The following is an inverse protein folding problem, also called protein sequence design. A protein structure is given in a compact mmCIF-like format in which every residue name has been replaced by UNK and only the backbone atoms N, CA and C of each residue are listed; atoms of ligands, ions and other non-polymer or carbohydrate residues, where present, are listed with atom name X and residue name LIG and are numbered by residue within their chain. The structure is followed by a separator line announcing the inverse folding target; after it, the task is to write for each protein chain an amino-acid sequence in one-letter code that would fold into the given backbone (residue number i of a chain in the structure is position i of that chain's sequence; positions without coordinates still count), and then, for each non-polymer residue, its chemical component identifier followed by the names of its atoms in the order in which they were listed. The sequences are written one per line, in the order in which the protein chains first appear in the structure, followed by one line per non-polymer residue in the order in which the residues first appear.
data_IF_807296910064
#
_entry.id   IF_807296910064
#
_cell.length_a   1.000
_cell.length_b   1.000
_cell.length_c   1.000
_cell.angle_alpha   90.00
_cell.angle_beta   90.00
_cell.angle_gamma   90.00
#
_symmetry.space_group_name_H-M   'P 1'
#
loop_
_entity.id
_entity.type
_entity.pdbx_description
1 polymer ?
#
# COMPACT_ATOMS: atom_id res chain seq x y z
N UNK A 1 -10.42 -12.18 10.69
CA UNK A 1 -9.13 -11.85 9.66
C UNK A 1 -8.43 -13.25 8.59
N UNK A 2 -8.01 -13.76 9.49
CA UNK A 2 -7.00 -14.96 8.77
C UNK A 2 -8.11 -16.05 8.29
N UNK A 3 -9.66 -16.13 9.11
CA UNK A 3 -10.15 -16.98 9.00
C UNK A 3 -11.39 -16.68 7.84
N UNK A 4 -11.19 -15.11 7.64
CA UNK A 4 -11.73 -14.81 6.28
C UNK A 4 -11.10 -15.35 5.33
N UNK A 5 -9.81 -15.32 5.07
CA UNK A 5 -8.90 -15.74 3.80
C UNK A 5 -9.03 -17.27 3.77
N UNK A 6 -8.95 -18.02 4.88
CA UNK A 6 -9.12 -19.44 4.93
C UNK A 6 -10.58 -19.91 4.14
N UNK A 7 -11.85 -19.18 4.27
CA UNK A 7 -13.07 -19.30 3.88
C UNK A 7 -12.52 -19.50 1.79
N UNK A 8 -11.64 -18.71 1.28
CA UNK A 8 -10.98 -18.99 -0.21
C UNK A 8 -10.35 -20.02 -0.43
N UNK A 9 -10.04 -21.40 0.57
CA UNK A 9 -9.51 -22.30 0.56
C UNK A 9 -7.83 -21.54 0.22
N UNK A 10 -7.51 -20.67 1.34
CA UNK A 10 -6.06 -20.12 1.94
C UNK A 10 -5.25 -19.26 0.79
N UNK A 11 -5.35 -18.78 -0.80
CA UNK A 11 -5.41 -18.21 -1.58
C UNK A 11 -5.50 -17.16 -1.39
N UNK A 12 -5.25 -16.03 -1.65
CA UNK A 12 -5.03 -14.59 -1.55
C UNK A 12 -4.50 -14.51 -3.08
N UNK A 13 -5.93 -14.10 -3.79
CA UNK A 13 -5.13 -13.76 -5.49
C UNK A 13 -6.10 -12.08 -5.45
N UNK A 14 -5.63 -11.55 -6.64
CA UNK A 14 -6.22 -10.18 -6.86
C UNK A 14 -7.38 -9.96 -7.08
N UNK A 15 -7.97 -11.02 -7.53
CA UNK A 15 -9.82 -11.67 -7.94
C UNK A 15 -10.06 -11.47 -6.41
N UNK A 16 -9.53 -12.27 -5.32
CA UNK A 16 -10.42 -11.96 -3.94
C UNK A 16 -10.17 -10.66 -3.62
N UNK A 17 -9.24 -9.95 -3.54
CA UNK A 17 -9.19 -8.28 -3.24
C UNK A 17 -9.61 -7.58 -4.07
N UNK A 18 -10.93 -7.37 -4.79
CA UNK A 18 -11.41 -6.77 -5.26
C UNK A 18 -12.56 -5.73 -4.92
N UNK A 19 -12.66 -4.83 -5.63
CA UNK A 19 -13.98 -3.96 -5.03
C UNK A 19 -15.23 -4.95 -5.41
N UNK A 20 -15.12 -6.09 -5.85
CA UNK A 20 -16.56 -6.70 -6.15
C UNK A 20 -16.57 -8.01 -4.83
N UNK A 21 -15.45 -8.28 -4.23
CA UNK A 21 -15.61 -9.15 -3.35
C UNK A 21 -15.48 -8.24 -1.86
N UNK A 22 -15.23 -6.66 -1.68
CA UNK A 22 -15.42 -5.89 -0.99
C UNK A 22 -16.56 -5.02 -1.22
N UNK A 23 -17.26 -4.68 -0.47
CA UNK A 23 -17.60 -3.36 -0.63
C UNK A 23 -16.40 -1.81 -0.14
N UNK A 24 -16.49 -0.48 -0.80
CA UNK A 24 -15.52 -0.07 -0.64
C UNK A 24 -15.12 0.76 1.43
N UNK A 25 -16.46 0.35 1.56
CA UNK A 25 -16.67 0.75 3.41
C UNK A 25 -15.42 -0.75 3.88
N UNK A 26 -16.48 -1.99 3.68
CA UNK A 26 -16.10 -2.98 4.52
C UNK A 26 -14.55 -3.11 4.05
N UNK A 27 -14.06 -3.13 2.95
CA UNK A 27 -12.29 -2.76 2.45
C UNK A 27 -11.57 -1.87 3.33
N UNK A 28 -11.89 -0.38 3.32
CA UNK A 28 -11.39 0.20 4.20
C UNK A 28 -11.19 -0.27 5.90
N UNK A 29 -12.65 -1.06 6.58
CA UNK A 29 -12.23 -1.54 7.70
C UNK A 29 -11.07 -2.22 7.85
N UNK A 30 -11.16 -3.07 7.00
CA UNK A 30 -10.33 -4.52 7.10
C UNK A 30 -8.81 -4.09 6.94
N UNK A 31 -8.33 -2.68 6.14
CA UNK A 31 -7.33 -2.20 6.15
C UNK A 31 -6.81 -1.42 7.42
N UNK A 32 -8.07 -0.33 8.15
CA UNK A 32 -8.20 0.02 9.09
C UNK A 32 -7.73 -1.03 10.72
N UNK A 33 -8.26 -2.15 10.23
CA UNK A 33 -8.25 -3.04 11.37
C UNK A 33 -6.85 -3.90 11.47
N UNK A 34 -6.34 -3.88 10.06
CA UNK A 34 -4.32 -4.29 10.11
C UNK A 34 -3.78 -3.67 10.47
N UNK A 35 -4.15 -2.29 10.35
CA UNK A 35 -2.93 -1.34 11.16
C UNK A 35 -2.94 -0.79 11.96
N UNK A 36 -4.18 -1.06 13.11
CA UNK A 36 -4.66 -0.98 14.32
C UNK A 36 -4.03 -2.31 15.16
N UNK A 37 -3.57 -3.54 14.73
CA UNK A 37 -3.38 -4.84 14.81
C UNK A 37 -1.73 -4.50 14.63
N UNK A 38 -1.18 -4.19 13.84
CA UNK A 38 0.37 -3.67 13.42
C UNK A 38 1.23 -2.83 14.56
N UNK A 39 0.33 -1.55 14.73
CA UNK A 39 0.50 -0.85 15.89
C UNK A 39 0.25 -1.14 17.26
N UNK A 40 -0.47 -2.12 17.56
CA UNK A 40 -0.51 -3.34 19.06
C UNK A 40 0.68 -3.95 18.87
N UNK A 41 0.99 -5.39 17.94
CA UNK A 41 2.31 -5.97 17.70
C UNK A 41 3.43 -4.59 17.91
N UNK A 42 3.66 -4.06 17.32
CA UNK A 42 5.08 -3.05 17.39
C UNK A 42 4.87 -2.39 18.69
N UNK A 43 3.91 -1.93 19.87
CA UNK A 43 4.00 -1.70 21.21
C UNK A 43 4.60 -2.67 21.78
N UNK A 44 3.71 -3.82 21.34
CA UNK A 44 4.58 -4.93 21.83
C UNK A 44 5.64 -5.52 22.41
N UNK A 45 6.34 -5.23 20.81
CA UNK A 45 7.49 -5.54 20.19
C UNK A 45 8.68 -4.84 20.86
N UNK A 46 8.33 -3.54 21.19
CA UNK A 46 9.10 -2.63 21.78
C UNK A 46 9.90 -3.38 23.47
N UNK A 47 8.45 -3.88 23.88
CA UNK A 47 9.13 -4.51 25.29
C UNK A 47 9.11 -5.50 25.72
N UNK A 48 9.62 -5.82 24.75
CA UNK A 48 10.47 -7.42 24.61
C UNK A 48 11.77 -7.58 24.87
N UNK A 49 12.25 -8.52 25.70
CA UNK A 49 13.74 -8.87 25.89
C UNK A 49 14.22 -9.42 24.59
N UNK A 50 15.41 -8.84 24.24
CA UNK A 50 15.93 -9.28 22.85
C UNK A 50 16.23 -10.87 22.10
N UNK A 51 15.96 -11.67 23.73
CA UNK A 51 16.15 -12.84 23.02
C UNK A 51 14.55 -13.48 22.77
N UNK A 52 13.57 -13.14 23.09
CA UNK A 52 11.99 -13.23 22.38
C UNK A 52 11.78 -11.76 21.23
N UNK A 53 12.81 -11.54 20.85
CA UNK A 53 12.44 -10.36 19.64
C UNK A 53 12.30 -11.39 17.92
N UNK A 54 13.49 -11.97 17.78
CA UNK A 54 13.30 -12.63 16.49
C UNK A 54 12.02 -13.99 16.47
N UNK A 55 12.12 -14.58 17.43
CA UNK A 55 10.64 -15.66 17.53
C UNK A 55 9.00 -14.51 17.14
N UNK A 56 9.48 -13.22 17.80
CA UNK A 56 8.15 -12.57 18.30
C UNK A 56 8.05 -11.55 16.55
N UNK A 57 8.84 -11.10 15.83
CA UNK A 57 9.04 -11.00 14.60
C UNK A 57 8.87 -12.16 13.53
N UNK A 58 9.31 -12.85 13.69
CA UNK A 58 8.58 -13.74 12.48
C UNK A 58 7.24 -14.47 12.55
N UNK A 59 6.97 -14.74 14.11
CA UNK A 59 5.36 -15.39 14.39
C UNK A 59 4.51 -14.61 14.20
N UNK A 60 4.32 -13.10 14.94
CA UNK A 60 3.73 -12.09 15.19
C UNK A 60 3.28 -11.11 14.14
N UNK A 61 4.67 -10.75 14.34
CA UNK A 61 4.93 -9.10 13.84
C UNK A 61 4.76 -9.38 11.90
N UNK A 62 5.88 -10.26 11.54
CA UNK A 62 5.27 -10.12 10.24
C UNK A 62 4.45 -11.03 9.40
N UNK A 63 3.56 -11.54 10.06
CA UNK A 63 2.57 -11.83 9.30
C UNK A 63 1.54 -10.76 9.17
N UNK A 64 1.57 -10.28 10.56
CA UNK A 64 0.29 -9.11 10.32
C UNK A 64 0.87 -8.41 9.34
N UNK A 65 2.19 -7.52 9.28
CA UNK A 65 2.39 -6.81 8.28
C UNK A 65 2.31 -7.12 6.81
N UNK A 66 2.57 -8.62 6.61
CA UNK A 66 2.54 -8.98 5.12
C UNK A 66 1.46 -9.14 4.91
N UNK A 67 0.23 -9.45 5.62
CA UNK A 67 -1.20 -9.95 5.25
C UNK A 67 -1.43 -7.79 5.61
N UNK A 68 -1.73 -6.93 5.78
CA UNK A 68 -1.96 -6.07 6.20
C UNK A 68 -1.01 -5.52 4.77
N UNK A 69 -0.62 -5.67 4.78
CA UNK A 69 0.31 -4.98 3.42
C UNK A 69 -0.10 -5.22 2.23
N UNK A 70 -0.63 -6.63 1.71
CA UNK A 70 -1.43 -7.06 1.00
C UNK A 70 -3.02 -6.27 0.86
N UNK A 71 -3.90 -6.36 1.69
CA UNK A 71 -4.98 -5.51 2.11
C UNK A 71 -4.86 -4.57 1.61
N UNK A 72 -3.84 -3.66 2.24
CA UNK A 72 -3.77 -1.81 1.69
C UNK A 72 -3.50 -1.89 0.12
N UNK A 73 -2.59 -2.78 -0.29
CA UNK A 73 -1.97 -2.90 -1.77
C UNK A 73 -3.14 -2.64 -2.64
N UNK A 74 -4.03 -3.63 -2.27
CA UNK A 74 -5.36 -4.48 -3.09
C UNK A 74 -6.36 -3.12 -2.95
N UNK A 75 -6.66 -2.70 -1.75
CA UNK A 75 -7.57 -1.69 -1.40
C UNK A 75 -7.02 -0.40 -2.23
N UNK A 76 -5.55 -0.03 -1.90
CA UNK A 76 -5.10 1.41 -3.06
C UNK A 76 -5.48 1.19 -4.33
N UNK A 77 -5.40 -0.14 -4.96
CA UNK A 77 -5.59 -0.35 -6.69
C UNK A 77 -6.88 0.09 -6.90
N UNK A 78 -7.99 -0.99 -5.60
CA UNK A 78 -9.37 -0.94 -5.96
C UNK A 78 -9.77 0.81 -5.93
N UNK A 79 -9.31 1.33 -4.85
CA UNK A 79 -9.60 3.00 -5.10
C UNK A 79 -8.85 3.61 -5.96
N UNK A 80 -7.87 3.63 -6.64
CA UNK A 80 -7.02 4.27 -8.08
C UNK A 80 -8.26 3.76 -8.66
N UNK A 81 -8.79 2.58 -9.14
CA UNK A 81 -9.90 2.12 -10.52
C UNK A 81 -10.97 2.89 -10.06
N UNK A 82 -11.49 3.08 -8.69
CA UNK A 82 -12.92 3.92 -8.86
C UNK A 82 -12.91 5.29 -9.13
N UNK A 83 -11.63 6.17 -8.94
CA UNK A 83 -11.78 7.30 -9.22
C UNK A 83 -11.25 7.94 -10.32
N UNK A 84 -10.45 6.87 -10.66
CA UNK A 84 -9.90 6.71 -12.14
C UNK A 84 -11.27 6.99 -13.43
N UNK A 85 -11.91 6.18 -12.82
CA UNK A 85 -13.50 5.79 -13.96
C UNK A 85 -14.24 7.30 -13.61
N UNK A 86 -14.30 8.35 -12.21
CA UNK A 86 -14.73 9.32 -12.77
C UNK A 86 -14.08 10.70 -12.76
N UNK A 87 -12.53 10.22 -13.46
CA UNK A 87 -11.81 10.99 -13.89
C UNK A 87 -11.31 11.84 -12.81
N UNK A 88 -11.26 11.61 -11.14
CA UNK A 88 -10.87 12.25 -10.08
C UNK A 88 -9.16 12.31 -10.10
N UNK A 89 -8.15 13.19 -10.21
CA UNK A 89 -7.15 13.78 -9.91
C UNK A 89 -6.52 12.66 -8.64
N UNK A 90 -7.71 12.44 -7.47
CA UNK A 90 -6.52 11.50 -6.38
C UNK A 90 -6.48 10.58 -6.53
N UNK A 91 -7.08 9.62 -7.51
CA UNK A 91 -6.81 8.70 -8.27
C UNK A 91 -5.04 7.78 -8.05
N UNK A 92 -4.57 9.33 -8.86
CA UNK A 92 -3.07 9.34 -8.75
C UNK A 92 -2.35 8.99 -6.94
N UNK A 93 -3.15 9.67 -6.48
CA UNK A 93 -2.68 9.36 -5.33
C UNK A 93 -2.55 8.05 -4.47
N UNK A 94 -3.85 7.40 -4.90
CA UNK A 94 -4.22 5.77 -4.42
C UNK A 94 -3.11 4.98 -5.40
N UNK A 95 -2.73 5.35 -6.90
CA UNK A 95 -1.79 4.54 -7.48
C UNK A 95 -0.53 4.78 -6.86
N UNK A 96 0.27 5.52 -6.28
CA UNK A 96 1.14 6.17 -5.82
C UNK A 96 1.28 4.98 -4.40
N UNK A 97 0.27 4.95 -3.81
CA UNK A 97 0.36 4.44 -2.51
C UNK A 97 0.11 2.93 -2.82
N UNK A 98 -0.47 2.54 -3.41
CA UNK A 98 -0.16 0.90 -3.76
C UNK A 98 1.26 0.70 -4.72
N UNK A 99 1.67 1.23 -5.21
CA UNK A 99 3.10 1.54 -5.58
C UNK A 99 4.17 1.36 -4.33
N UNK A 100 3.63 1.86 -3.22
CA UNK A 100 4.44 1.69 -2.15
C UNK A 100 4.03 1.05 -1.42
N UNK A 101 3.23 0.09 -1.14
CA UNK A 101 2.53 -1.25 -0.79
C UNK A 101 3.30 -1.96 -1.61
N UNK A 102 2.83 -2.01 -2.55
CA UNK A 102 4.21 -3.21 -3.36
C UNK A 102 5.45 -3.22 -3.31
N UNK A 103 6.02 -1.86 -2.80
CA UNK A 103 7.18 -1.78 -2.37
C UNK A 103 7.64 -2.12 -1.21
N UNK A 104 7.18 -2.08 -0.24
CA UNK A 104 6.55 -2.38 1.21
C UNK A 104 7.19 -4.38 1.49
N UNK A 105 6.14 -4.91 0.31
CA UNK A 105 6.33 -6.22 0.14
C UNK A 105 7.66 -6.68 0.36
N UNK A 106 8.19 -5.84 -0.38
CA UNK A 106 9.61 -6.71 -1.33
C UNK A 106 10.57 -6.44 0.16
N UNK A 107 10.24 -5.29 0.79
CA UNK A 107 11.17 -4.98 2.20
C UNK A 107 10.88 -6.28 3.30
N UNK A 108 9.44 -6.55 3.58
CA UNK A 108 9.03 -7.20 4.45
C UNK A 108 9.72 -8.30 3.73
N UNK A 109 9.57 -9.15 2.89
CA UNK A 109 10.21 -10.30 2.46
C UNK A 109 12.11 -10.52 2.42
N UNK A 110 12.59 -9.28 2.06
CA UNK A 110 14.13 -9.28 2.24
C UNK A 110 14.01 -9.29 4.39
N UNK A 111 13.72 -8.68 4.59
CA UNK A 111 13.91 -8.43 6.02
C UNK A 111 13.31 -10.00 6.60
N UNK A 112 12.41 -10.85 6.46
CA UNK A 112 12.26 -12.01 7.19
C UNK A 112 13.10 -12.89 6.52
N UNK A 113 13.68 -13.02 5.58
CA UNK A 113 14.81 -13.69 4.84
C UNK A 113 15.81 -13.24 5.38
N UNK A 114 16.56 -12.26 5.26
CA UNK A 114 18.17 -11.80 5.61
C UNK A 114 18.55 -11.38 6.97
N UNK A 115 17.12 -11.00 7.69
CA UNK A 115 17.65 -9.93 9.28
C UNK A 115 17.04 -11.31 10.23
N UNK A 116 16.08 -11.57 10.19
CA UNK A 116 15.48 -12.37 11.18
C UNK A 116 16.43 -13.39 11.66
N UNK A 117 16.96 -13.58 12.97
CA UNK A 117 17.49 -14.78 13.66
C UNK A 117 18.73 -15.12 12.82
N UNK A 118 19.34 -13.60 12.11
CA UNK A 118 20.83 -13.03 11.42
C UNK A 118 20.62 -14.21 9.92
N UNK A 119 19.53 -14.07 9.82
CA UNK A 119 19.31 -14.80 8.43
C UNK A 119 18.93 -16.33 7.78
N UNK A 120 19.00 -16.81 9.48
CA UNK A 120 18.47 -18.14 9.26
C UNK A 120 17.64 -18.70 8.01
N UNK A 121 16.28 -17.79 8.31
CA UNK A 121 15.14 -18.01 7.14
C UNK A 121 15.57 -18.02 5.69
N UNK A 122 16.74 -17.68 5.38
CA UNK A 122 16.87 -16.94 3.93
C UNK A 122 16.14 -18.15 3.01
N UNK A 123 15.21 -17.99 1.37
CA UNK A 123 14.96 -18.41 0.97
C UNK A 123 13.49 -18.83 1.34
N UNK A 124 13.26 -19.19 2.91
CA UNK A 124 11.41 -19.17 3.03
C UNK A 124 10.38 -18.27 2.66
N UNK A 125 11.03 -17.36 2.08
CA UNK A 125 9.69 -16.30 1.74
C UNK A 125 10.13 -15.23 0.56
N UNK A 126 10.69 -16.77 -0.44
CA UNK A 126 11.09 -16.20 -1.75
C UNK A 126 9.91 -16.72 -2.89
N UNK A 127 8.70 -17.48 -2.37
CA UNK A 127 7.37 -17.87 -3.42
C UNK A 127 6.82 -16.42 -3.95
N UNK A 128 6.52 -16.32 -5.20
CA UNK A 128 5.55 -15.12 -5.76
C UNK A 128 4.14 -15.21 -4.85
N UNK A 129 3.37 -14.34 -4.67
CA UNK A 129 2.61 -14.00 -4.39
C UNK A 129 1.79 -13.14 -4.44
N UNK A 130 2.01 -11.92 -5.13
CA UNK A 130 1.34 -10.85 -5.46
C UNK A 130 1.32 -11.45 -7.49
N UNK A 131 -0.02 -10.67 -7.90
CA UNK A 131 -0.64 -10.96 -8.89
C UNK A 131 -0.71 -12.62 -9.44
N UNK A 132 -0.84 -13.64 -8.66
CA UNK A 132 -0.81 -14.89 -8.82
C UNK A 132 -2.25 -15.25 -8.83
N UNK A 133 -2.15 -16.13 -10.24
CA UNK A 133 -3.87 -16.48 -10.59
C UNK A 133 -3.74 -17.79 -10.70
N UNK A 134 -2.41 -18.61 -10.77
CA UNK A 134 -2.78 -20.30 -10.92
C UNK A 134 -1.16 -20.74 -10.55
N UNK A 135 -1.27 -22.38 -10.36
CA UNK A 135 -0.39 -22.78 -10.14
C UNK A 135 0.72 -22.90 -10.93
N UNK A 136 0.24 -22.53 -12.05
CA UNK A 136 0.99 -23.05 -13.76
C UNK A 136 1.40 -21.57 -14.01
N UNK A 137 1.09 -20.59 -13.16
CA UNK A 137 1.79 -19.24 -13.42
C UNK A 137 3.34 -19.03 -13.72
N UNK A 138 3.78 -18.66 -14.96
CA UNK A 138 5.06 -18.91 -15.22
C UNK A 138 5.74 -17.30 -15.53
N UNK A 139 5.60 -16.37 -14.33
CA UNK A 139 6.22 -15.39 -14.06
C UNK A 139 7.11 -15.60 -13.64
N UNK A 140 8.20 -14.61 -13.41
CA UNK A 140 9.68 -14.92 -12.84
C UNK A 140 9.39 -14.22 -11.30
N UNK A 141 8.89 -12.97 -11.40
CA UNK A 141 8.91 -12.02 -10.12
C UNK A 141 7.28 -11.74 -9.88
N UNK A 142 7.12 -11.18 -8.74
CA UNK A 142 6.17 -10.44 -7.98
C UNK A 142 5.58 -9.42 -9.24
N UNK A 143 4.67 -8.78 -9.78
CA UNK A 143 4.29 -7.74 -10.22
C UNK A 143 3.39 -6.55 -10.16
N UNK A 144 3.69 -5.30 -9.59
CA UNK A 144 2.84 -4.84 -9.22
C UNK A 144 1.33 -4.42 -10.08
N UNK A 145 0.46 -4.37 -9.02
CA UNK A 145 -1.07 -4.61 -9.80
C UNK A 145 -0.72 -3.34 -10.85
N UNK A 146 -1.83 -3.40 -12.04
CA UNK A 146 -2.46 -2.43 -12.91
C UNK A 146 -2.75 -1.53 -12.10
N UNK A 147 -2.47 -0.12 -12.21
CA UNK A 147 -2.98 1.65 -12.04
C UNK A 147 -3.70 2.09 -13.30
N UNK A 148 -4.15 3.10 -13.30
CA UNK A 148 -4.69 3.84 -13.66
C UNK A 148 -4.01 5.51 -13.70
N UNK A 149 -3.41 6.46 -14.44
CA UNK A 149 -3.79 7.50 -14.53
C UNK A 149 -4.35 8.34 -14.46
N UNK A 150 -4.83 9.55 -14.31
CA UNK A 150 -5.83 10.32 -14.54
C UNK A 150 -4.89 11.66 -15.00
N UNK A 151 -5.19 12.37 -15.87
CA UNK A 151 -4.88 13.96 -16.01
C UNK A 151 -4.91 15.15 -14.64
N UNK A 152 -3.84 15.61 -14.65
CA UNK A 152 -3.94 16.40 -13.58
C UNK A 152 -4.11 17.89 -14.49
N UNK A 153 -4.89 18.56 -14.16
CA UNK A 153 -5.31 20.12 -14.85
C UNK A 153 -3.95 20.77 -14.29
N UNK A 154 -3.29 20.99 -15.71
CA UNK A 154 -1.94 21.93 -15.48
C UNK A 154 -2.54 23.39 -14.49
N UNK A 155 -1.94 23.71 -13.60
CA UNK A 155 -2.01 24.81 -12.94
C UNK A 155 -1.90 26.02 -14.40
N UNK A 156 -2.91 26.96 -14.60
CA UNK A 156 -2.52 27.82 -15.43
C UNK A 156 -1.00 28.72 -15.25
N UNK A 157 -0.73 29.47 -15.59
CA UNK A 157 0.15 30.24 -14.97
C UNK A 157 -0.48 31.32 -14.30
N UNK A 158 0.05 31.37 -12.89
CA UNK A 158 -0.33 32.01 -12.16
C UNK A 158 -0.37 33.64 -12.56
N UNK A 159 -1.16 34.82 -12.73
CA UNK A 159 -0.50 35.65 -13.22
C UNK A 159 -0.78 36.93 -12.14
N UNK A 160 0.62 36.82 -11.59
CA UNK A 160 0.86 37.80 -11.16
C UNK A 160 0.46 39.05 -11.12
N UNK A 161 -1.18 39.55 -10.87
CA UNK A 161 -1.44 41.32 -11.07
C UNK A 161 -0.52 42.03 -10.06
N UNK A 162 0.55 42.54 -9.85
CA UNK A 162 1.03 43.37 -9.24
C UNK A 162 2.02 44.28 -9.95
N UNK A 163 1.14 45.09 -11.18
CA UNK A 163 1.92 46.38 -11.86
C UNK A 163 0.73 47.01 -11.25
N UNK A 164 1.13 47.79 -10.04
CA UNK A 164 0.31 49.21 -9.28
C UNK A 164 1.55 50.17 -10.15
N UNK A 165 0.95 50.79 -11.38
CA UNK A 165 1.68 52.21 -11.77
C UNK A 165 1.22 53.09 -10.79
N UNK A 166 2.28 53.22 -10.19
CA UNK A 166 1.41 54.85 -9.39
C UNK A 166 2.05 55.50 -10.34
N UNK A 167 0.85 56.07 -10.73
CA UNK A 167 0.84 57.83 -11.29
C UNK A 167 1.12 58.88 -10.13
N UNK A 168 2.23 59.28 -10.36
CA UNK A 168 2.47 60.39 -9.99
C UNK A 168 1.46 61.74 -10.60
N UNK A 169 0.75 62.39 -10.07
CA UNK A 169 -0.06 63.73 -10.29
C UNK A 169 0.35 64.89 -10.00
N UNK A 170 1.47 65.22 -10.83
CA UNK A 170 1.80 66.81 -11.29
C UNK A 170 0.89 67.47 -11.00
N UNK A 171 1.04 68.76 -9.52
CA UNK A 171 -0.20 70.00 -9.41
C UNK A 171 0.34 71.27 -10.73
N UNK A 172 -0.17 71.64 -11.46
CA UNK A 172 0.04 73.07 -11.95
C UNK A 172 -0.02 74.25 -10.78
N UNK A 173 0.91 75.28 -11.21
CA UNK A 173 0.70 76.79 -10.31
C UNK A 173 0.01 77.51 -10.52
#
# INVERSE_FOLDING_TARGET
LLNLVSKYNGRITSEMLDAKTYTTYEFAQVVADYQALEARALRQFITLKPEARDAYRQIVLFPIQAMGNIYEMYYAQAMNHQLAAQGDPDANCWAERCRQAFKRDSLLNLQYNKEIAGGKWDGMMIQKHISYRTWNDNYRADVCPVLKEVATPQEGPVFSSLDRKSGSAGMPR
#
